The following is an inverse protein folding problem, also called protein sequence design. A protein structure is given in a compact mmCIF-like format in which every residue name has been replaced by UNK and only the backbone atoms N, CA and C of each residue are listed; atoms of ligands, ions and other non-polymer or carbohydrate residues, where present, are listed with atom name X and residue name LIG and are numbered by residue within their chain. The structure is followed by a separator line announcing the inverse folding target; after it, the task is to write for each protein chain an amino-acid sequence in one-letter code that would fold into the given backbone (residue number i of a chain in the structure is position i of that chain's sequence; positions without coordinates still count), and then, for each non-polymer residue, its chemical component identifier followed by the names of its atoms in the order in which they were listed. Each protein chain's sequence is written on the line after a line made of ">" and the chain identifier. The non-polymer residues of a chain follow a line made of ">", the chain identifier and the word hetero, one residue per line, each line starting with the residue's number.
data_IF_181373092196
#
_entry.id   IF_181373092196
#
_cell.length_a   1.000
_cell.length_b   1.000
_cell.length_c   1.000
_cell.angle_alpha   90.00
_cell.angle_beta   90.00
_cell.angle_gamma   90.00
#
_symmetry.space_group_name_H-M   'P 1'
#
loop_
_entity.id
_entity.type
_entity.pdbx_description
1 polymer ?
#
# COMPACT_ATOMS: atom_id res chain seq x y z
N UNK A 1 21.98 -17.11 3.28
CA UNK A 1 21.99 -16.39 4.57
C UNK A 1 20.15 -16.68 4.66
N UNK A 2 19.34 -17.50 5.04
CA UNK A 2 18.08 -17.52 5.29
C UNK A 2 17.70 -16.04 6.76
N UNK A 3 17.29 -15.29 6.22
CA UNK A 3 16.54 -14.00 7.10
C UNK A 3 15.40 -15.10 8.31
N UNK A 4 15.88 -15.25 9.95
CA UNK A 4 14.87 -15.34 10.38
C UNK A 4 13.53 -14.39 10.24
N UNK A 5 12.03 -15.16 9.78
CA UNK A 5 11.15 -14.18 9.80
C UNK A 5 11.29 -12.58 10.84
N UNK A 6 11.54 -13.20 11.87
CA UNK A 6 11.88 -12.08 12.71
C UNK A 6 12.82 -10.63 12.46
N UNK A 7 13.53 -10.71 11.37
CA UNK A 7 14.43 -9.97 11.22
C UNK A 7 14.01 -9.26 9.70
N UNK A 8 13.36 -10.14 9.09
CA UNK A 8 12.46 -9.84 8.33
C UNK A 8 11.58 -9.08 8.07
N UNK A 9 11.00 -8.83 9.38
CA UNK A 9 10.40 -8.06 9.66
C UNK A 9 10.39 -6.70 10.62
N UNK A 10 11.36 -6.70 11.16
CA UNK A 10 12.11 -5.53 11.75
C UNK A 10 12.84 -4.75 9.99
N UNK A 11 13.31 -5.04 9.11
CA UNK A 11 13.43 -4.61 8.10
C UNK A 11 12.40 -3.72 7.13
N UNK A 12 10.80 -4.55 6.99
CA UNK A 12 10.01 -4.02 6.65
C UNK A 12 9.20 -3.00 7.44
N UNK A 13 8.93 -2.93 9.10
CA UNK A 13 8.87 -2.10 9.82
C UNK A 13 10.04 -0.52 9.26
N UNK A 14 10.91 -0.93 9.24
CA UNK A 14 11.88 0.37 9.09
C UNK A 14 11.84 0.54 7.41
N UNK A 15 11.54 -0.08 6.58
CA UNK A 15 10.98 0.10 5.50
C UNK A 15 9.65 1.27 4.88
N UNK A 16 8.79 0.68 5.88
CA UNK A 16 7.42 1.41 6.15
C UNK A 16 7.48 2.84 6.68
N UNK A 17 8.08 2.73 7.75
CA UNK A 17 8.17 3.80 8.38
C UNK A 17 9.17 5.43 7.96
N UNK A 18 9.87 4.43 7.30
CA UNK A 18 10.98 5.74 6.38
C UNK A 18 10.08 5.62 5.04
N UNK A 19 9.49 5.05 4.49
CA UNK A 19 8.94 5.27 2.99
C UNK A 19 10.05 4.61 1.64
N UNK A 20 10.72 4.10 2.33
CA UNK A 20 12.04 3.67 1.76
C UNK A 20 11.56 2.07 1.42
N UNK A 21 11.25 1.84 -0.13
CA UNK A 21 11.06 0.43 -0.59
C UNK A 21 9.88 0.01 0.17
N UNK A 22 8.82 0.90 0.38
CA UNK A 22 7.41 0.21 1.33
C UNK A 22 6.93 -0.80 0.73
N UNK A 23 6.99 -0.14 -1.20
CA UNK A 23 6.23 -1.02 -1.86
C UNK A 23 7.07 -2.59 -1.93
N UNK A 24 8.03 -2.85 -1.95
CA UNK A 24 8.67 -4.07 -2.10
C UNK A 24 8.30 -4.61 -0.67
N UNK A 25 8.55 -4.12 0.33
CA UNK A 25 8.17 -4.10 2.28
C UNK A 25 6.72 -5.06 1.75
N UNK A 26 5.98 -4.44 1.52
CA UNK A 26 4.26 -4.27 1.58
C UNK A 26 4.29 -5.86 0.64
N UNK A 27 5.06 -6.07 -0.31
CA UNK A 27 4.78 -6.95 -1.45
C UNK A 27 5.24 -8.31 -0.86
N UNK A 28 6.44 -8.22 -0.17
CA UNK A 28 6.84 -9.46 0.47
C UNK A 28 6.33 -9.44 1.68
N UNK A 29 5.26 -9.12 2.76
CA UNK A 29 4.52 -9.43 3.88
C UNK A 29 3.01 -9.75 3.29
N UNK A 30 3.18 -9.22 1.80
CA UNK A 30 2.21 -10.49 1.37
C UNK A 30 2.22 -11.45 0.99
N UNK A 31 3.63 -12.03 1.30
CA UNK A 31 3.80 -13.61 0.22
C UNK A 31 3.84 -14.45 1.32
N UNK A 32 4.19 -13.79 2.05
CA UNK A 32 5.16 -14.08 3.43
C UNK A 32 4.10 -14.64 4.34
N UNK A 33 3.83 -15.86 5.18
CA UNK A 33 3.03 -16.36 5.93
C UNK A 33 3.66 -16.15 7.43
N UNK A 34 2.99 -14.79 7.87
CA UNK A 34 3.61 -13.95 8.95
C UNK A 34 2.00 -14.15 10.54
N UNK A 35 2.81 -14.22 11.54
CA UNK A 35 1.74 -14.58 12.53
C UNK A 35 1.42 -13.07 12.66
N UNK A 36 -0.45 -13.09 13.63
CA UNK A 36 -0.42 -12.16 13.75
C UNK A 36 0.11 -11.49 15.19
N UNK A 37 1.05 -12.36 15.79
CA UNK A 37 1.83 -11.66 16.80
C UNK A 37 2.88 -10.93 16.47
N UNK A 38 3.42 -11.39 15.03
CA UNK A 38 4.59 -10.45 14.50
C UNK A 38 3.95 -8.99 13.86
N UNK A 39 2.77 -8.87 13.27
CA UNK A 39 2.49 -7.80 12.87
C UNK A 39 2.23 -6.78 13.98
N UNK A 40 1.36 -6.97 15.30
CA UNK A 40 1.27 -5.96 16.64
C UNK A 40 2.60 -5.71 16.66
N UNK A 41 3.37 -6.49 17.07
CA UNK A 41 4.94 -6.48 17.43
C UNK A 41 5.31 -5.15 16.68
N UNK A 42 5.53 -5.38 15.60
CA UNK A 42 6.31 -4.32 14.54
C UNK A 42 5.05 -3.16 13.90
N UNK A 43 3.87 -3.00 14.79
CA UNK A 43 2.99 -1.92 14.47
C UNK A 43 2.78 -2.07 12.88
N UNK A 44 2.31 -3.00 12.08
CA UNK A 44 2.79 -2.78 10.55
C UNK A 44 1.18 -2.36 10.18
N UNK A 45 0.34 -2.72 10.74
CA UNK A 45 -1.11 -2.20 10.71
C UNK A 45 -1.09 -1.02 10.80
N UNK A 46 -0.86 -0.09 11.40
CA UNK A 46 -0.45 1.21 11.85
C UNK A 46 0.41 2.06 10.54
N UNK A 47 1.76 1.25 10.36
CA UNK A 47 2.76 1.64 9.59
C UNK A 47 2.24 1.48 8.03
N UNK A 48 0.97 0.68 7.78
CA UNK A 48 0.59 -0.01 6.76
C UNK A 48 0.06 1.15 6.02
N UNK A 49 -1.46 1.55 7.22
CA UNK A 49 -2.55 2.53 7.04
C UNK A 49 -2.18 4.35 6.30
N UNK A 50 -0.93 4.17 6.70
CA UNK A 50 -0.38 5.49 5.83
C UNK A 50 -0.17 5.41 4.35
N UNK A 51 -0.75 4.31 4.01
CA UNK A 51 -0.01 4.39 2.12
C UNK A 51 -1.50 3.46 1.90
N UNK A 52 -2.50 3.02 2.43
CA UNK A 52 -3.82 2.99 1.74
C UNK A 52 -4.16 3.67 1.07
N UNK A 53 -3.96 5.30 0.69
CA UNK A 53 -4.57 6.46 -0.48
C UNK A 53 -3.14 6.55 -0.74
N UNK A 54 -2.18 6.30 -0.73
CA UNK A 54 -1.22 6.14 -1.67
C UNK A 54 -1.75 5.59 -3.51
N UNK A 55 -1.62 6.27 -4.18
CA UNK A 55 -1.49 5.69 -5.61
C UNK A 55 -0.83 4.74 -6.04
N UNK A 56 0.24 4.68 -5.75
CA UNK A 56 1.69 3.85 -5.89
C UNK A 56 1.11 2.72 -4.99
N UNK A 57 0.93 2.55 -3.93
CA UNK A 57 1.26 1.37 -2.98
C UNK A 57 -0.51 0.69 -2.49
N UNK A 58 -1.43 1.59 -3.10
CA UNK A 58 -2.74 1.09 -2.25
C UNK A 58 -3.50 0.09 -2.19
N UNK A 59 -3.17 -0.89 -3.58
CA UNK A 59 -3.51 -2.51 -3.61
C UNK A 59 -2.59 -3.23 -2.39
N UNK A 60 -1.58 -2.94 -2.53
CA UNK A 60 -0.47 -3.53 -1.53
C UNK A 60 -0.58 -3.26 -0.27
N UNK A 61 -1.06 -1.92 0.03
CA UNK A 61 -1.72 -1.38 1.49
C UNK A 61 -2.52 -2.43 2.19
N UNK A 62 -3.72 -1.94 1.36
CA UNK A 62 -5.02 -2.24 1.55
C UNK A 62 -5.26 -4.06 1.74
N UNK A 63 -3.96 -5.05 0.62
CA UNK A 63 -4.25 -6.30 0.91
C UNK A 63 -3.44 -6.71 2.40
N UNK A 64 -1.95 -6.33 2.64
CA UNK A 64 -2.24 -6.46 4.22
C UNK A 64 -2.58 -5.96 5.52
N UNK A 65 -3.29 -4.51 5.46
CA UNK A 65 -4.16 -4.63 6.48
C UNK A 65 -5.80 -5.16 6.35
N UNK A 66 -6.44 -6.11 5.19
CA UNK A 66 -7.16 -7.04 5.19
C UNK A 66 -7.29 -8.82 5.51
N UNK A 67 -5.05 -8.88 5.59
CA UNK A 67 -4.73 -9.93 6.17
C UNK A 67 -4.83 -10.21 7.19
N UNK A 68 -4.40 -8.87 7.91
CA UNK A 68 -4.23 -8.65 9.36
C UNK A 68 -5.69 -8.48 9.95
N UNK A 69 -6.45 -7.57 9.47
CA UNK A 69 -7.80 -7.83 9.82
C UNK A 69 -8.86 -8.99 9.78
N UNK A 70 -8.17 -10.06 9.19
CA UNK A 70 -8.63 -11.79 8.91
C UNK A 70 -8.07 -12.43 10.92
N UNK A 71 -6.85 -12.20 10.86
CA UNK A 71 -6.22 -12.62 11.87
C UNK A 71 -6.63 -12.30 12.82
N UNK A 72 -6.89 -10.86 12.89
CA UNK A 72 -7.55 -10.40 14.50
C UNK A 72 -8.70 -11.07 14.32
N UNK A 73 -9.85 -10.83 13.64
CA UNK A 73 -10.78 -11.58 13.29
C UNK A 73 -11.23 -13.08 13.51
N UNK A 74 -10.07 -13.81 13.22
CA UNK A 74 -10.09 -15.26 13.77
C UNK A 74 -9.82 -16.10 15.40
N UNK A 75 -8.29 -14.76 15.92
CA UNK A 75 -7.91 -14.51 17.10
C UNK A 75 -9.28 -14.63 17.98
N UNK A 76 -10.06 -13.30 17.73
CA UNK A 76 -11.55 -13.33 18.84
C UNK A 76 -12.16 -14.09 18.25
N UNK A 77 -12.42 -15.15 17.69
CA UNK A 77 -13.59 -16.27 17.61
C UNK A 77 -12.82 -17.20 17.88
N UNK A 78 -11.83 -17.61 18.48
CA UNK A 78 -10.90 -18.72 19.16
C UNK A 78 -11.58 -18.65 20.43
N UNK A 79 -11.25 -16.87 20.97
CA UNK A 79 -11.34 -16.51 22.05
C UNK A 79 -12.72 -16.72 22.93
N UNK A 80 -13.59 -16.45 21.82
CA UNK A 80 -15.30 -16.17 22.25
C UNK A 80 -15.96 -17.55 21.79
N UNK A 81 -15.27 -18.76 20.84
CA UNK A 81 -16.32 -19.34 20.53
C UNK A 81 -15.95 -20.84 21.54
N UNK A 82 -17.23 -20.97 22.40
CA UNK A 82 -17.10 -22.65 23.12
C UNK A 82 -16.35 -23.58 22.68
N UNK A 83 -15.37 -24.40 22.23
CA UNK A 83 -15.26 -25.71 21.48
C UNK A 83 -16.14 -26.53 21.83
N UNK A 84 -17.04 -26.42 20.32
CA UNK A 84 -17.96 -26.76 19.77
C UNK A 84 -17.33 -27.86 19.12
N UNK A 85 -17.15 -29.16 19.87
CA UNK A 85 -17.01 -30.33 19.44
C UNK A 85 -18.01 -30.78 18.45
N UNK A 86 -16.97 -30.69 16.75
CA UNK A 86 -17.68 -31.56 16.20
C UNK A 86 -18.13 -32.84 16.47
N UNK A 87 -19.12 -33.57 16.72
CA UNK A 87 -19.82 -34.70 16.45
C UNK A 87 -20.20 -34.60 15.64
N UNK A 88 -19.99 -35.82 14.32
CA UNK A 88 -20.91 -36.09 13.49
C UNK A 88 -22.11 -37.06 13.72
N UNK A 89 -22.61 -36.14 14.09
CA UNK A 89 -24.68 -36.40 14.52
C UNK A 89 -25.66 -35.95 13.47
N UNK A 90 -26.54 -36.79 12.72
CA UNK A 90 -27.45 -36.90 12.23
C UNK A 90 -28.82 -36.00 12.39
N UNK A 91 -29.40 -35.91 11.26
CA UNK A 91 -30.78 -35.78 11.20
C UNK A 91 -31.49 -34.27 12.22
N UNK A 92 -32.45 -33.46 10.75
CA UNK A 92 -33.46 -33.24 10.61
C UNK A 92 -33.94 -31.77 11.12
N UNK A 93 -35.01 -30.97 10.23
CA UNK A 93 -34.85 -29.57 10.71
C UNK A 93 -36.75 -29.76 10.98
N UNK A 94 -36.89 -28.84 11.99
CA UNK A 94 -38.24 -28.30 12.32
C UNK A 94 -38.09 -26.99 12.88
N UNK A 95 -39.30 -26.74 12.18
CA UNK A 95 -39.71 -25.21 12.24
C UNK A 95 -40.88 -25.16 13.35
N UNK A 96 -40.80 -24.08 14.38
CA UNK A 96 -42.21 -24.11 15.36
C UNK A 96 -41.70 -23.19 16.42
N UNK A 97 -42.10 -21.88 15.74
CA UNK A 97 -42.48 -20.72 17.05
C UNK A 97 -42.30 -20.32 18.13
N UNK A 98 -42.00 -19.08 18.61
CA UNK A 98 -42.32 -18.47 19.41
C UNK A 98 -41.91 -18.28 20.99
N UNK A 99 -41.34 -17.00 21.30
CA UNK A 99 -41.64 -15.84 22.70
C UNK A 99 -40.91 -16.86 23.82
N UNK A 100 -39.52 -15.59 23.72
CA UNK A 100 -39.85 -14.49 25.08
C UNK A 100 -38.26 -14.31 25.67
N UNK A 101 -38.07 -12.93 25.63
CA UNK A 101 -37.35 -12.06 26.68
C UNK A 101 -35.69 -11.71 25.97
N UNK A 102 -35.22 -10.68 25.82
CA UNK A 102 -34.70 -9.48 26.03
C UNK A 102 -33.40 -10.11 25.98
N UNK A 103 -32.73 -8.90 25.75
CA UNK A 103 -31.21 -7.54 25.51
C UNK A 103 -30.31 -8.50 24.04
N UNK A 104 -30.49 -7.38 23.32
CA UNK A 104 -29.36 -6.97 22.57
C UNK A 104 -28.59 -7.21 21.36
N UNK A 105 -29.27 -6.19 20.34
CA UNK A 105 -28.30 -5.32 19.37
C UNK A 105 -28.25 -6.95 17.86
N UNK A 106 -29.48 -7.07 17.07
CA UNK A 106 -29.15 -7.63 15.82
C UNK A 106 -28.79 -5.62 14.90
N UNK A 107 -27.50 -6.29 14.68
CA UNK A 107 -27.02 -5.41 13.56
C UNK A 107 -27.24 -6.47 12.09
N UNK A 108 -28.67 -6.44 11.84
CA UNK A 108 -28.73 -6.79 10.15
C UNK A 108 -29.57 -6.01 9.69
N UNK A 109 -28.66 -4.76 8.87
CA UNK A 109 -29.44 -3.58 8.22
C UNK A 109 -28.60 -3.87 7.22
N UNK A 110 -27.97 -4.25 6.19
CA UNK A 110 -27.12 -3.96 5.21
C UNK A 110 -27.77 -4.53 3.77
N UNK A 111 -29.41 -4.17 3.93
CA UNK A 111 -30.20 -3.72 2.96
C UNK A 111 -29.88 -2.90 1.94
N UNK A 112 -30.02 -4.41 0.93
CA UNK A 112 -28.97 -3.81 -0.53
C UNK A 112 -29.54 -2.64 -1.20
N UNK A 113 -28.78 -1.06 -0.84
CA UNK A 113 -29.32 -0.22 -2.20
C UNK A 113 -28.47 -0.27 -2.82
N UNK A 114 -28.61 -1.15 -4.33
CA UNK A 114 -28.17 -0.64 -5.13
C UNK A 114 -28.07 0.60 -6.08
N UNK A 115 -26.74 1.26 -5.65
CA UNK A 115 -26.67 2.81 -6.25
C UNK A 115 -26.67 2.29 -8.03
N UNK A 116 -27.77 2.98 -8.57
CA UNK A 116 -27.65 3.00 -10.46
C UNK A 116 -26.80 4.14 -10.50
N UNK A 117 -25.78 3.55 -11.61
CA UNK A 117 -24.70 4.94 -12.35
C UNK A 117 -25.46 5.90 -12.85
N UNK A 118 -25.40 7.00 -12.27
CA UNK A 118 -25.72 8.07 -12.91
C UNK A 118 -25.11 8.85 -14.39
N UNK A 119 -25.82 8.96 -15.28
CA UNK A 119 -25.88 8.86 -16.88
C UNK A 119 -25.02 9.83 -17.11
N UNK A 120 -23.78 10.07 -16.88
CA UNK A 120 -23.07 11.23 -17.40
C UNK A 120 -23.69 11.78 -18.26
N UNK A 121 -24.57 12.58 -18.69
CA UNK A 121 -24.75 13.52 -20.24
C UNK A 121 -23.68 14.85 -20.54
N UNK A 122 -23.13 14.80 -21.33
CA UNK A 122 -22.36 15.47 -21.92
C UNK A 122 -22.99 16.46 -22.48
N UNK A 123 -22.64 17.70 -21.95
CA UNK A 123 -23.61 18.89 -21.77
C UNK A 123 -23.17 19.51 -23.48
N UNK A 124 -23.82 19.93 -23.86
CA UNK A 124 -24.03 20.43 -25.49
C UNK A 124 -22.85 21.37 -25.45
N UNK A 125 -22.10 21.39 -26.57
CA UNK A 125 -20.81 22.47 -26.93
C UNK A 125 -21.91 23.70 -27.14
N UNK A 126 -21.27 25.16 -26.64
CA UNK A 126 -22.00 26.15 -26.81
C UNK A 126 -21.59 26.61 -28.04
N UNK A 127 -22.08 26.61 -29.39
CA UNK A 127 -21.98 27.29 -30.24
C UNK A 127 -21.84 29.05 -29.85
N UNK A 128 -20.08 28.62 -30.54
CA UNK A 128 -19.71 30.72 -30.58
C UNK A 128 -20.28 31.21 -31.74
N UNK A 129 -21.04 32.46 -31.75
CA UNK A 129 -21.69 32.83 -32.84
C UNK A 129 -20.55 33.50 -33.46
N UNK A 130 -20.16 33.77 -34.99
CA UNK A 130 -19.61 33.95 -35.64
C UNK A 130 -19.96 35.32 -35.83
N UNK A 131 -18.82 36.02 -35.39
CA UNK A 131 -18.81 37.29 -35.54
C UNK A 131 -18.12 37.92 -36.46
N UNK A 132 -18.60 38.06 -37.66
CA UNK A 132 -17.64 39.25 -38.52
C UNK A 132 -16.84 39.70 -38.28
N UNK A 133 -15.59 39.30 -38.63
CA UNK A 133 -14.24 40.46 -38.85
C UNK A 133 -13.35 40.14 -39.81
N UNK A 134 -13.56 40.80 -40.80
CA UNK A 134 -12.77 41.07 -41.86
C UNK A 134 -11.28 41.01 -41.57
N UNK A 135 -11.36 40.49 -43.42
CA UNK A 135 -10.66 39.63 -43.84
C UNK A 135 -9.29 40.77 -44.26
N UNK A 136 -8.58 41.21 -43.40
CA UNK A 136 -6.67 41.88 -44.17
C UNK A 136 -6.65 40.28 -44.78
N UNK A 137 -6.05 40.44 -46.10
CA UNK A 137 -4.73 39.82 -46.83
C UNK A 137 -3.40 40.11 -46.62
N UNK A 138 -2.76 39.78 -45.53
CA UNK A 138 -1.32 40.23 -45.50
C UNK A 138 0.01 38.80 -45.34
N UNK A 139 0.56 38.65 -46.06
CA UNK A 139 1.83 38.47 -46.05
C UNK A 139 2.02 36.93 -45.54
N UNK A 140 2.65 35.95 -46.58
CA UNK A 140 2.88 34.50 -46.47
C UNK A 140 4.42 34.37 -46.81
N UNK A 141 4.84 34.97 -45.57
CA UNK A 141 6.43 34.73 -45.82
C UNK A 141 6.84 34.26 -44.14
N UNK A 142 7.25 33.26 -43.69
CA UNK A 142 7.75 32.79 -43.06
C UNK A 142 7.42 31.55 -42.13
N UNK A 143 7.02 30.74 -43.33
CA UNK A 143 7.14 29.18 -43.32
C UNK A 143 8.05 28.22 -42.81
N UNK A 144 9.29 28.87 -43.21
CA UNK A 144 10.92 28.05 -42.56
C UNK A 144 11.20 28.34 -40.88
N UNK A 145 10.92 29.43 -40.77
CA UNK A 145 11.36 29.24 -39.55
C UNK A 145 10.56 29.24 -38.21
N UNK A 146 9.59 28.68 -38.33
CA UNK A 146 8.58 27.92 -37.62
C UNK A 146 9.23 26.32 -37.12
N UNK A 147 9.60 25.70 -38.22
CA UNK A 147 10.20 24.02 -38.15
C UNK A 147 11.64 24.58 -37.20
N UNK A 148 12.29 24.97 -37.01
CA UNK A 148 13.16 25.36 -35.99
C UNK A 148 13.10 25.89 -34.53
N UNK A 149 12.22 26.81 -34.78
CA UNK A 149 11.87 27.02 -33.56
C UNK A 149 10.99 25.58 -32.67
N UNK A 150 10.41 25.32 -33.59
CA UNK A 150 9.40 24.43 -32.66
C UNK A 150 10.43 23.01 -32.42
N UNK A 151 11.33 22.53 -33.30
CA UNK A 151 12.75 21.74 -33.12
C UNK A 151 12.91 22.12 -31.86
N UNK A 152 13.88 23.45 -31.60
CA UNK A 152 14.38 23.72 -30.25
C UNK A 152 13.71 24.18 -29.19
N UNK A 153 12.08 23.86 -29.37
CA UNK A 153 11.48 24.00 -27.93
C UNK A 153 11.47 22.52 -27.48
N UNK A 154 11.21 21.32 -28.82
CA UNK A 154 11.06 19.92 -28.22
C UNK A 154 12.29 19.46 -27.49
N UNK A 155 13.61 20.09 -28.23
CA UNK A 155 14.64 19.52 -27.82
C UNK A 155 15.09 20.21 -26.28
N UNK A 156 14.58 21.23 -25.89
CA UNK A 156 14.41 22.09 -24.81
C UNK A 156 13.65 21.39 -23.64
N UNK A 157 11.96 21.03 -24.17
CA UNK A 157 11.31 20.22 -23.31
C UNK A 157 12.04 18.73 -22.61
N UNK A 158 12.73 18.12 -24.13
CA UNK A 158 13.47 16.86 -23.63
C UNK A 158 14.39 16.95 -22.66
N UNK A 159 15.04 17.89 -22.71
CA UNK A 159 16.05 17.95 -21.66
C UNK A 159 15.58 18.32 -20.77
N UNK A 160 14.44 19.91 -20.34
CA UNK A 160 13.86 19.27 -19.21
C UNK A 160 13.24 18.14 -18.38
N UNK A 161 12.92 17.02 -19.28
CA UNK A 161 12.36 15.98 -18.96
C UNK A 161 13.06 14.71 -18.98
N UNK A 162 14.17 15.05 -19.04
CA UNK A 162 15.67 14.41 -18.69
C UNK A 162 16.27 14.86 -17.12
N UNK A 163 16.25 16.13 -16.91
CA UNK A 163 17.13 16.91 -15.84
C UNK A 163 15.91 16.67 -14.79
N UNK A 164 14.56 16.89 -15.06
CA UNK A 164 13.61 16.40 -13.80
C UNK A 164 14.06 14.67 -13.42
N UNK A 165 13.98 13.93 -14.65
CA UNK A 165 13.99 12.29 -14.38
C UNK A 165 15.28 12.53 -13.15
N UNK A 166 16.40 12.81 -13.76
CA UNK A 166 17.42 12.28 -12.85
C UNK A 166 17.79 13.16 -11.22
N UNK A 167 17.31 14.44 -11.23
CA UNK A 167 17.04 14.44 -9.94
C UNK A 167 15.94 13.91 -9.17
N UNK A 168 15.05 13.69 -9.88
CA UNK A 168 13.89 12.31 -8.95
C UNK A 168 15.01 11.16 -8.14
N UNK A 169 15.70 10.89 -9.59
CA UNK A 169 16.46 9.22 -9.43
C UNK A 169 17.59 9.65 -8.45
N UNK A 170 18.04 11.16 -8.41
CA UNK A 170 19.26 11.49 -7.20
C UNK A 170 18.60 11.30 -5.91
N UNK A 171 17.80 11.54 -6.04
CA UNK A 171 16.36 11.87 -4.88
C UNK A 171 16.59 10.63 -3.88
N UNK A 172 16.22 9.37 -4.95
CA UNK A 172 15.63 8.41 -4.68
C UNK A 172 16.86 7.41 -4.62
N UNK A 173 18.09 7.25 -5.09
CA UNK A 173 19.56 7.28 -4.53
C UNK A 173 20.11 7.84 -3.20
N UNK A 174 19.50 8.39 -2.81
CA UNK A 174 20.33 9.57 -1.37
C UNK A 174 19.38 9.12 -0.52
N UNK A 175 18.02 8.85 -1.22
CA UNK A 175 16.99 8.74 0.06
C UNK A 175 17.54 6.95 0.33
N UNK A 176 17.91 6.22 -0.36
CA UNK A 176 18.18 4.48 -0.36
C UNK A 176 19.41 4.28 0.52
N UNK A 177 20.47 5.19 0.00
CA UNK A 177 21.76 5.33 0.97
C UNK A 177 21.55 5.66 2.20
N UNK A 178 20.58 6.73 2.75
CA UNK A 178 20.16 7.24 3.84
C UNK A 178 19.45 5.88 4.64
N UNK A 179 18.15 5.15 4.03
CA UNK A 179 17.86 3.94 4.56
C UNK A 179 19.14 2.81 4.73
N UNK A 180 20.20 2.79 3.87
CA UNK A 180 20.97 2.11 4.10
C UNK A 180 21.85 2.15 5.36
N UNK A 181 22.44 3.10 5.78
CA UNK A 181 22.56 3.51 6.41
C UNK A 181 22.28 3.58 7.71
N UNK A 182 20.93 3.91 8.03
CA UNK A 182 20.14 3.74 9.11
C UNK A 182 20.03 2.12 9.42
N UNK A 183 20.01 1.58 8.34
CA UNK A 183 19.45 -0.12 8.59
C UNK A 183 21.04 -0.98 8.74
N UNK A 184 22.05 -0.58 8.46
CA UNK A 184 23.34 -0.77 8.98
C UNK A 184 23.44 -0.37 10.36
N UNK A 185 23.11 0.91 11.01
CA UNK A 185 23.05 1.32 12.29
C UNK A 185 22.23 0.39 13.18
N UNK A 186 20.91 0.17 12.89
CA UNK A 186 20.24 -0.59 13.41
C UNK A 186 20.72 -2.24 13.47
N UNK A 187 21.61 -2.48 12.55
CA UNK A 187 21.34 -3.98 12.32
C UNK A 187 22.78 -4.38 13.48
N UNK A 188 24.01 -3.32 13.17
CA UNK A 188 25.27 -3.54 13.86
C UNK A 188 25.33 -3.67 15.19
N UNK A 189 24.29 -3.46 16.20
CA UNK A 189 24.15 -3.76 17.65
C UNK A 189 23.89 -5.14 17.58
N UNK A 190 22.86 -5.64 16.60
CA UNK A 190 22.13 -6.70 17.13
C UNK A 190 23.37 -7.70 16.16
N UNK A 191 23.88 -7.41 15.37
CA UNK A 191 25.32 -8.54 14.99
C UNK A 191 26.47 -8.41 16.18
N UNK A 192 26.46 -7.45 16.87
CA UNK A 192 27.55 -7.07 17.49
C UNK A 192 27.26 -7.94 18.90
N UNK A 193 25.61 -7.81 19.21
CA UNK A 193 25.72 -8.20 20.67
C UNK A 193 25.76 -10.49 20.43
N UNK A 194 25.10 -10.17 19.10
CA UNK A 194 24.70 -11.71 18.73
C UNK A 194 26.66 -12.65 18.63
N UNK A 195 27.34 -12.07 18.23
CA UNK A 195 28.66 -12.47 18.16
C UNK A 195 29.38 -12.24 19.91
N UNK A 196 28.97 -11.20 20.71
CA UNK A 196 29.37 -11.32 21.71
C UNK A 196 28.85 -12.54 22.65
N UNK A 197 27.24 -13.01 22.57
CA UNK A 197 26.86 -14.06 22.96
C UNK A 197 27.49 -15.51 22.50
N UNK A 198 27.82 -15.58 21.07
CA UNK A 198 28.40 -16.72 20.89
C UNK A 198 30.31 -17.06 21.20
N UNK A 199 30.56 -15.83 21.72
CA UNK A 199 32.05 -15.81 21.97
C UNK A 199 31.85 -16.14 23.50
N UNK A 200 31.21 -15.69 23.63
CA UNK A 200 30.57 -16.02 25.74
C UNK A 200 30.11 -17.69 25.47
N UNK A 201 29.04 -17.92 24.97
CA UNK A 201 29.13 -19.28 25.04
C UNK A 201 30.47 -20.59 24.60
N UNK A 202 30.82 -19.87 23.18
CA UNK A 202 32.70 -20.75 23.28
C UNK A 202 33.05 -21.16 24.25
N UNK A 203 33.27 -19.85 25.12
CA UNK A 203 34.03 -19.62 26.41
C UNK A 203 33.87 -20.57 27.57
N UNK A 204 32.21 -21.13 27.17
CA UNK A 204 31.35 -22.20 28.81
C UNK A 204 31.43 -23.14 28.25
N UNK A 205 32.59 -23.59 26.76
CA UNK A 205 31.86 -24.84 26.88
C UNK A 205 33.35 -25.46 26.36
N UNK A 206 34.55 -24.40 26.68
CA UNK A 206 35.86 -24.81 26.77
C UNK A 206 36.26 -25.24 27.97
#
# INVERSE_FOLDING_TARGET
>A
MSFTPELNMAVCEFNLDSGCNAKESLIEMANNKISLETFKEHNIKALTMKYVNSESMMWEARKIVRIISRLEADEHQSRVAPKRSRSPGSTSPSASNSSSSSSELSFDMFSSKRTVPMKVTSKPKRVIAQASRTMKPHQQESRQESAEKDRANDEKLKKFIESRKLKEQAKKAANIQKCNEVKEAVMFPAKRMKKRQLEQYAYRFK
#
